data_IF_533673528086
#
_entry.id   IF_533673528086
#
_cell.length_a   1.000
_cell.length_b   1.000
_cell.length_c   1.000
_cell.angle_alpha   90.00
_cell.angle_beta   90.00
_cell.angle_gamma   90.00
#
_symmetry.space_group_name_H-M   'P 1'
#
loop_
_entity.id
_entity.type
_entity.pdbx_description
1 polymer ?
#
# COMPACT_ATOMS: atom_id res chain seq x y z
N UNK A 1 -14.60 18.56 9.27
CA UNK A 1 -14.15 17.26 9.06
C UNK A 1 -13.31 17.76 8.14
N UNK A 2 -11.99 17.55 8.88
CA UNK A 2 -10.52 17.57 8.60
C UNK A 2 -10.12 16.24 7.65
N UNK A 3 -9.93 16.10 6.61
CA UNK A 3 -9.52 14.66 6.33
C UNK A 3 -8.05 14.34 6.95
N UNK A 4 -8.43 13.24 6.92
CA UNK A 4 -6.88 12.48 8.28
C UNK A 4 -5.83 12.45 6.91
N UNK A 5 -4.93 13.18 7.24
CA UNK A 5 -3.88 13.19 6.47
C UNK A 5 -2.98 11.98 6.56
N UNK A 6 -2.97 11.15 6.27
CA UNK A 6 -1.85 10.23 6.59
C UNK A 6 -0.42 10.61 6.85
N UNK A 7 0.79 10.18 7.69
CA UNK A 7 1.97 10.82 7.51
C UNK A 7 2.32 10.41 5.88
N UNK A 8 2.58 11.40 5.49
CA UNK A 8 3.02 11.38 4.39
C UNK A 8 4.98 11.13 4.17
N UNK A 9 5.22 11.59 5.16
CA UNK A 9 6.94 11.42 5.41
C UNK A 9 6.89 10.68 6.82
N UNK A 10 8.07 9.61 7.03
CA UNK A 10 8.73 9.24 8.04
C UNK A 10 8.88 10.50 9.14
N UNK A 11 9.32 11.75 8.78
CA UNK A 11 9.59 13.03 9.89
C UNK A 11 8.09 13.19 10.78
N UNK A 12 7.05 13.34 9.18
CA UNK A 12 5.78 13.24 10.05
C UNK A 12 5.26 12.22 10.85
N UNK A 13 5.51 10.88 10.64
CA UNK A 13 5.18 10.01 11.59
C UNK A 13 5.83 10.06 12.83
N UNK A 14 7.13 9.97 13.03
CA UNK A 14 7.88 10.21 14.34
C UNK A 14 6.84 11.54 14.81
N UNK A 15 7.04 12.40 14.71
CA UNK A 15 6.79 13.60 15.33
C UNK A 15 4.80 12.95 16.11
N UNK A 16 4.01 12.28 15.28
CA UNK A 16 2.92 11.89 15.17
C UNK A 16 2.98 11.11 16.50
N UNK A 17 4.34 10.02 16.86
CA UNK A 17 4.35 9.00 17.77
C UNK A 17 5.18 9.93 19.00
N UNK A 18 5.70 11.14 18.81
CA UNK A 18 6.31 12.08 19.74
C UNK A 18 5.02 12.79 20.41
N UNK A 19 4.43 12.92 19.28
CA UNK A 19 2.78 13.86 20.42
C UNK A 19 2.03 13.13 20.91
N UNK A 20 2.17 11.60 20.76
CA UNK A 20 1.53 10.89 21.27
C UNK A 20 2.10 10.11 23.03
N UNK A 21 3.22 9.53 22.86
CA UNK A 21 3.85 9.21 24.06
C UNK A 21 5.02 10.03 24.40
N UNK A 22 4.82 11.29 24.04
CA UNK A 22 6.02 11.94 24.66
C UNK A 22 7.34 11.65 24.14
N UNK A 23 8.32 12.98 23.45
CA UNK A 23 9.97 12.66 23.29
C UNK A 23 10.53 12.22 24.05
N UNK A 24 10.64 12.42 25.81
CA UNK A 24 11.31 11.41 26.78
C UNK A 24 11.37 10.11 26.66
N UNK A 25 9.81 9.63 26.90
CA UNK A 25 9.47 8.24 26.78
C UNK A 25 10.31 7.68 24.87
N UNK A 26 9.93 8.85 24.06
CA UNK A 26 11.11 7.45 22.79
C UNK A 26 12.20 7.65 22.99
N UNK A 27 12.67 8.75 23.51
CA UNK A 27 14.22 8.93 23.79
C UNK A 27 14.86 7.37 24.45
N UNK A 28 13.85 7.55 25.68
CA UNK A 28 14.38 5.92 26.28
C UNK A 28 13.81 4.32 25.91
N UNK A 29 13.44 4.39 24.72
CA UNK A 29 12.87 3.91 23.77
C UNK A 29 14.15 3.16 22.94
N UNK A 30 14.38 4.44 22.66
CA UNK A 30 15.61 4.40 21.74
C UNK A 30 16.88 4.37 22.38
N UNK A 31 17.22 4.14 23.40
CA UNK A 31 18.54 4.44 24.10
C UNK A 31 19.25 5.67 24.02
N UNK A 32 18.49 7.11 23.79
CA UNK A 32 19.46 8.14 23.41
C UNK A 32 19.03 9.33 23.92
N UNK A 33 19.34 10.52 23.97
CA UNK A 33 18.99 11.49 24.71
C UNK A 33 17.86 12.68 23.92
N UNK A 34 17.06 13.08 24.20
CA UNK A 34 16.02 13.69 23.75
C UNK A 34 15.82 14.59 23.07
N UNK A 35 17.16 15.23 22.78
CA UNK A 35 17.60 16.08 22.01
C UNK A 35 17.99 15.50 20.13
N UNK A 36 18.62 14.11 20.98
CA UNK A 36 18.84 13.16 19.34
C UNK A 36 17.48 12.68 18.94
N UNK A 37 17.06 12.43 19.87
CA UNK A 37 15.38 12.01 19.76
C UNK A 37 14.58 13.14 18.97
N UNK A 38 15.04 14.70 19.25
CA UNK A 38 14.16 15.49 18.43
C UNK A 38 14.78 15.68 16.98
N UNK A 39 16.25 15.42 17.16
CA UNK A 39 16.87 15.32 15.18
C UNK A 39 15.99 14.64 14.07
N UNK A 40 15.45 13.53 14.70
CA UNK A 40 14.38 12.80 13.68
C UNK A 40 12.95 13.39 13.35
N UNK A 41 12.92 14.23 13.92
CA UNK A 41 11.34 15.23 13.27
C UNK A 41 11.94 16.52 12.54
N UNK A 42 13.15 16.81 12.29
CA UNK A 42 13.80 17.95 11.54
C UNK A 42 13.60 16.77 10.13
N UNK A 43 13.50 17.57 9.12
CA UNK A 43 13.65 17.08 7.94
C UNK A 43 15.53 16.93 7.56
N UNK A 44 15.05 16.50 6.36
CA UNK A 44 16.92 16.34 5.85
C UNK A 44 17.49 17.30 5.27
N UNK A 45 16.82 18.49 4.90
CA UNK A 45 17.02 19.81 4.13
C UNK A 45 17.50 21.11 5.58
N UNK A 46 17.23 20.52 6.48
CA UNK A 46 17.07 21.21 7.90
C UNK A 46 18.03 20.77 8.89
N UNK A 47 19.15 19.70 8.37
CA UNK A 47 19.90 18.82 9.09
C UNK A 47 19.06 17.60 9.90
N UNK A 48 18.28 17.56 9.66
CA UNK A 48 17.73 16.09 10.55
C UNK A 48 18.36 14.81 10.13
N UNK A 49 18.71 14.23 10.88
CA UNK A 49 19.42 12.96 11.03
C UNK A 49 18.50 11.62 10.13
N UNK A 50 18.65 10.52 9.49
CA UNK A 50 17.85 9.67 9.00
C UNK A 50 17.23 8.64 10.24
N UNK A 51 16.50 8.59 10.61
CA UNK A 51 15.90 7.19 11.89
C UNK A 51 16.28 6.16 11.10
N UNK A 52 16.79 4.95 11.66
CA UNK A 52 17.43 3.97 11.16
C UNK A 52 16.47 2.88 11.56
N UNK A 53 15.97 1.64 10.36
CA UNK A 53 14.58 1.25 10.47
C UNK A 53 14.58 0.55 11.69
N UNK A 54 15.66 -0.14 12.22
CA UNK A 54 15.17 -0.86 13.83
C UNK A 54 15.13 0.06 14.84
N UNK A 55 15.49 1.63 15.03
CA UNK A 55 14.75 2.26 16.19
C UNK A 55 13.43 2.42 15.39
N UNK A 56 12.90 3.00 13.79
CA UNK A 56 11.76 3.40 13.84
C UNK A 56 10.22 2.11 14.15
N UNK A 57 10.94 0.65 13.75
CA UNK A 57 10.51 -0.63 14.55
C UNK A 57 10.08 -0.50 15.77
N UNK A 58 11.05 0.22 16.67
CA UNK A 58 10.65 0.14 18.06
C UNK A 58 9.76 1.20 18.81
N UNK A 59 9.93 2.43 18.28
CA UNK A 59 8.77 3.48 18.31
C UNK A 59 7.37 3.08 17.28
N UNK A 60 7.63 2.24 16.38
CA UNK A 60 5.93 1.77 16.11
C UNK A 60 5.33 1.11 16.68
N UNK A 61 6.00 0.03 17.12
CA UNK A 61 5.86 -0.94 18.50
C UNK A 61 5.34 -0.56 19.86
N UNK A 62 6.11 0.43 20.74
CA UNK A 62 6.18 1.04 21.48
C UNK A 62 4.21 2.15 21.50
N UNK A 63 4.28 2.91 20.55
CA UNK A 63 3.05 3.70 19.62
C UNK A 63 1.85 2.73 19.71
N UNK A 64 2.14 1.06 18.90
CA UNK A 64 0.69 -0.01 18.82
C UNK A 64 0.69 -0.08 20.58
N UNK A 65 1.49 -0.43 21.57
CA UNK A 65 1.23 -1.05 22.45
C UNK A 65 0.38 -0.04 23.06
N UNK A 66 0.75 1.25 23.45
CA UNK A 66 0.56 2.24 24.41
C UNK A 66 -0.84 2.93 24.27
N UNK A 67 -1.11 3.01 22.16
CA UNK A 67 -2.57 3.49 22.38
C UNK A 67 -3.27 2.94 21.32
N UNK A 68 -3.10 1.44 21.25
CA UNK A 68 -3.72 0.91 20.15
C UNK A 68 -4.25 0.99 19.14
N UNK A 69 -3.35 2.09 18.39
CA UNK A 69 -3.48 2.51 16.74
C UNK A 69 -2.25 1.99 16.40
N UNK A 70 -2.91 2.05 14.63
CA UNK A 70 -2.14 1.81 13.96
C UNK A 70 -0.53 2.63 13.62
N UNK A 71 0.61 1.57 12.98
CA UNK A 71 1.54 1.84 13.68
C UNK A 71 2.00 3.27 12.41
N UNK A 72 1.62 4.07 12.82
CA UNK A 72 2.48 5.31 11.93
C UNK A 72 3.79 5.61 10.64
N UNK A 73 5.13 4.76 11.14
CA UNK A 73 6.16 4.87 10.91
C UNK A 73 6.48 3.61 9.48
N UNK A 74 5.46 2.61 9.79
CA UNK A 74 5.25 1.66 9.06
C UNK A 74 4.10 1.79 7.59
N UNK A 75 3.31 2.99 8.13
CA UNK A 75 2.24 3.35 6.78
C UNK A 75 2.64 4.41 6.21
N UNK A 76 3.92 5.39 7.03
CA UNK A 76 4.89 6.41 6.04
C UNK A 76 6.05 5.50 4.74
N UNK A 77 6.10 5.04 5.38
CA UNK A 77 6.76 3.58 4.60
C UNK A 77 6.54 2.60 3.17
N UNK A 78 5.55 2.38 3.76
CA UNK A 78 4.54 1.55 2.88
C UNK A 78 4.67 2.48 1.70
N UNK A 79 3.40 3.64 1.94
CA UNK A 79 2.96 4.81 1.21
C UNK A 79 4.47 4.87 -0.06
N UNK A 80 5.61 4.98 0.52
CA UNK A 80 6.62 5.56 -0.06
C UNK A 80 7.40 4.88 -0.80
N UNK A 81 7.34 3.10 -0.66
CA UNK A 81 7.39 1.83 -1.48
C UNK A 81 6.34 2.14 -2.71
N UNK A 82 5.11 2.31 -2.12
CA UNK A 82 3.95 1.97 -3.69
C UNK A 82 4.34 3.24 -4.09
N UNK A 83 4.53 4.59 -4.21
CA UNK A 83 5.05 5.27 -4.86
C UNK A 83 6.22 5.21 -5.87
N UNK A 84 6.89 4.77 -5.34
CA UNK A 84 8.04 4.35 -6.64
C UNK A 84 7.82 3.11 -6.89
N UNK A 85 7.14 2.17 -6.39
CA UNK A 85 6.58 0.93 -7.36
C UNK A 85 5.75 1.38 -8.39
N UNK A 86 4.22 2.82 -8.45
CA UNK A 86 3.67 3.03 -9.36
C UNK A 86 4.74 3.79 -10.48
N UNK A 87 5.58 4.31 -10.06
CA UNK A 87 6.91 5.45 -11.07
C UNK A 87 7.24 4.29 -11.63
N UNK A 88 8.01 3.33 -11.32
CA UNK A 88 8.48 2.02 -11.60
C UNK A 88 7.79 0.97 -11.68
N UNK A 89 7.02 0.81 -12.99
CA UNK A 89 6.46 -0.24 -12.91
C UNK A 89 8.10 -1.38 -13.21
N UNK A 90 8.05 -2.01 -12.24
CA UNK A 90 8.87 -3.09 -12.16
C UNK A 90 8.44 -4.11 -13.37
N UNK A 91 9.69 -4.63 -14.30
CA UNK A 91 9.17 -5.38 -14.81
C UNK A 91 9.18 -6.88 -14.09
N UNK A 92 8.35 -6.94 -12.64
CA UNK A 92 8.07 -8.42 -11.91
C UNK A 92 7.86 -9.53 -13.12
N UNK A 93 8.64 -10.49 -12.87
CA UNK A 93 8.09 -11.63 -13.00
C UNK A 93 6.57 -11.89 -12.96
N UNK A 94 6.08 -12.54 -14.26
CA UNK A 94 4.46 -12.72 -14.06
C UNK A 94 4.43 -13.91 -12.47
N UNK A 95 5.28 -14.80 -12.73
CA UNK A 95 5.19 -15.62 -11.38
C UNK A 95 4.90 -14.67 -9.71
N UNK A 96 5.89 -14.15 -9.72
CA UNK A 96 5.79 -12.99 -8.65
C UNK A 96 5.14 -11.90 -8.37
N UNK A 97 4.21 -11.71 -9.45
CA UNK A 97 3.08 -10.80 -9.45
C UNK A 97 1.69 -12.25 -9.23
N UNK A 98 1.63 -13.23 -9.53
CA UNK A 98 0.71 -14.11 -8.88
C UNK A 98 0.76 -14.70 -7.43
N UNK A 99 2.60 -14.56 -6.83
CA UNK A 99 2.22 -14.66 -5.57
C UNK A 99 2.34 -13.94 -4.77
N UNK A 100 2.36 -12.18 -5.19
CA UNK A 100 1.63 -11.25 -4.49
C UNK A 100 0.43 -10.99 -4.77
N UNK A 101 -0.71 -11.19 -5.73
CA UNK A 101 -2.19 -12.06 -5.50
C UNK A 101 -2.66 -12.73 -4.75
N UNK A 102 -1.56 -13.87 -4.52
CA UNK A 102 -2.10 -14.60 -3.53
C UNK A 102 -1.94 -14.76 -2.38
N UNK A 103 -1.20 -13.55 -2.10
CA UNK A 103 -1.52 -13.32 -0.41
C UNK A 103 -2.10 -11.75 -0.28
N UNK A 104 -2.26 -11.11 -1.04
CA UNK A 104 -3.70 -10.40 -1.16
C UNK A 104 -4.93 -11.35 -1.41
N UNK A 105 -5.14 -12.59 -1.57
CA UNK A 105 -6.32 -12.73 -1.81
C UNK A 105 -6.49 -13.94 -0.45
N UNK A 106 -5.34 -14.25 0.38
CA UNK A 106 -4.88 -14.66 1.89
C UNK A 106 -5.35 -13.83 3.02
N UNK A 107 -4.56 -12.63 2.62
CA UNK A 107 -5.35 -11.32 3.61
C UNK A 107 -6.89 -11.29 3.49
N UNK A 108 -7.41 -11.24 1.88
CA UNK A 108 -9.11 -11.18 2.28
C UNK A 108 -9.50 -12.56 2.82
N UNK A 109 -9.44 -13.57 2.53
CA UNK A 109 -9.92 -14.87 3.53
C UNK A 109 -9.52 -14.33 4.85
N UNK A 110 -8.57 -13.55 5.63
CA UNK A 110 -8.32 -13.94 6.66
C UNK A 110 -9.25 -13.03 7.38
N UNK A 111 -9.60 -11.73 6.95
CA UNK A 111 -10.66 -10.68 7.06
C UNK A 111 -11.71 -11.17 7.14
N UNK A 112 -12.54 -12.15 6.13
CA UNK A 112 -13.35 -12.39 6.08
C UNK A 112 -13.50 -13.95 7.51
N UNK A 113 -12.88 -14.48 7.95
CA UNK A 113 -12.33 -15.40 8.92
C UNK A 113 -12.63 -14.55 10.69
N UNK A 114 -12.03 -13.43 10.51
CA UNK A 114 -12.23 -12.84 11.74
C UNK A 114 -13.25 -12.26 11.59
N UNK A 115 -14.04 -11.85 10.56
CA UNK A 115 -15.40 -10.87 11.03
C UNK A 115 -16.53 -11.92 11.14
N UNK A 116 -16.15 -13.42 11.11
CA UNK A 116 -16.75 -14.58 11.53
C UNK A 116 -16.95 -14.76 12.85
N UNK A 117 -15.18 -14.38 13.60
CA UNK A 117 -14.79 -15.21 14.86
C UNK A 117 -15.76 -14.72 15.73
N UNK A 118 -16.12 -15.78 16.46
CA UNK A 118 -17.41 -15.77 17.50
C UNK A 118 -16.73 -14.51 18.24
N UNK A 119 -16.09 -14.42 18.79
CA UNK A 119 -15.36 -13.73 19.75
C UNK A 119 -14.47 -12.44 19.30
N UNK A 120 -15.02 -12.05 17.98
CA UNK A 120 -14.99 -10.46 17.18
C UNK A 120 -15.91 -9.59 17.63
N UNK A 121 -15.30 -8.52 17.48
CA UNK A 121 -16.66 -7.01 17.53
C UNK A 121 -18.05 -7.00 17.24
N UNK A 122 -18.56 -8.23 16.18
CA UNK A 122 -19.65 -8.19 15.67
C UNK A 122 -20.32 -9.59 16.70
N UNK A 123 -19.38 -10.10 17.36
CA UNK A 123 -20.14 -11.70 17.59
C UNK A 123 -19.41 -12.80 16.34
N UNK A 124 -20.52 -13.72 16.00
CA UNK A 124 -20.94 -14.71 15.50
C UNK A 124 -21.62 -13.83 13.56
N UNK A 125 -22.32 -12.87 13.82
CA UNK A 125 -22.49 -11.94 12.89
C UNK A 125 -21.85 -10.93 12.17
N UNK A 126 -21.28 -10.68 11.23
CA UNK A 126 -20.81 -9.90 10.18
C UNK A 126 -21.26 -8.34 10.14
N UNK A 127 -20.93 -7.58 10.77
CA UNK A 127 -21.73 -6.16 10.94
C UNK A 127 -21.34 -5.49 9.51
N UNK A 128 -21.77 -4.19 9.66
CA UNK A 128 -22.50 -3.13 8.35
C UNK A 128 -21.09 -3.01 7.94
N UNK A 129 -20.51 -2.53 8.99
CA UNK A 129 -18.98 -1.72 8.93
C UNK A 129 -17.73 -2.61 8.52
N UNK A 130 -18.03 -3.84 9.04
CA UNK A 130 -16.63 -5.33 7.97
C UNK A 130 -17.44 -5.38 6.82
N UNK A 131 -18.39 -5.36 6.58
CA UNK A 131 -19.31 -6.08 4.89
C UNK A 131 -18.98 -4.55 4.07
N UNK A 132 -18.61 -3.41 4.81
CA UNK A 132 -17.95 -2.53 3.78
C UNK A 132 -16.96 -2.66 3.43
N UNK A 133 -15.99 -2.94 4.49
CA UNK A 133 -14.46 -2.88 4.55
C UNK A 133 -14.11 -4.45 3.57
N UNK A 134 -15.21 -5.53 3.49
CA UNK A 134 -14.70 -6.32 2.94
C UNK A 134 -14.52 -6.07 1.42
N UNK A 135 -16.11 -5.72 1.34
CA UNK A 135 -16.31 -4.96 -0.33
C UNK A 135 -15.34 -4.45 -0.61
N UNK A 136 -14.82 -3.32 0.11
CA UNK A 136 -13.38 -2.75 -0.60
C UNK A 136 -12.21 -2.86 -0.85
N UNK A 137 -11.88 -3.92 -0.11
CA UNK A 137 -10.83 -4.90 -0.67
C UNK A 137 -11.18 -5.99 -1.59
N UNK A 138 -12.64 -6.51 -2.19
CA UNK A 138 -12.66 -7.29 -2.74
C UNK A 138 -12.38 -6.37 -4.24
N UNK A 139 -13.17 -5.08 -4.21
CA UNK A 139 -12.75 -4.23 -5.20
C UNK A 139 -11.47 -4.00 -6.13
N UNK A 140 -11.02 -3.68 -4.50
CA UNK A 140 -9.44 -3.90 -4.50
C UNK A 140 -8.37 -5.08 -5.74
N UNK A 141 -8.90 -6.00 -4.85
CA UNK A 141 -8.36 -7.21 -5.41
C UNK A 141 -8.75 -7.55 -7.01
N UNK A 142 -10.25 -7.26 -7.45
CA UNK A 142 -10.10 -7.67 -8.29
C UNK A 142 -9.20 -6.25 -9.49
N UNK A 143 -9.32 -5.19 -9.23
CA UNK A 143 -8.88 -4.25 -10.05
C UNK A 143 -7.08 -4.79 -10.44
N UNK A 144 -6.46 -5.59 -9.24
CA UNK A 144 -5.16 -6.09 -9.29
C UNK A 144 -5.02 -6.70 -9.53
N UNK A 145 -5.98 -7.77 -9.57
CA UNK A 145 -6.13 -8.92 -11.09
C UNK A 145 -6.22 -8.66 -11.98
N UNK A 146 -7.23 -7.86 -12.42
CA UNK A 146 -7.21 -7.43 -14.00
C UNK A 146 -6.00 -6.73 -14.54
N UNK A 147 -5.23 -5.83 -13.65
CA UNK A 147 -4.41 -5.35 -14.34
C UNK A 147 -3.02 -6.23 -14.31
N UNK A 148 -2.95 -7.30 -13.27
CA UNK A 148 -1.82 -8.23 -13.56
C UNK A 148 -2.37 -9.27 -15.20
N UNK A 149 -3.60 -9.63 -14.93
CA UNK A 149 -4.26 -10.39 -16.48
C UNK A 149 -3.64 -9.30 -17.84
N UNK A 150 -4.27 -7.72 -18.01
CA UNK A 150 -3.61 -6.96 -18.87
C UNK A 150 -2.30 -6.86 -19.44
N UNK A 151 -1.18 -7.09 -17.88
CA UNK A 151 0.14 -7.05 -17.91
C UNK A 151 0.82 -8.61 -18.50
N UNK A 152 -0.13 -9.78 -17.92
CA UNK A 152 0.52 -10.98 -18.64
C UNK A 152 0.19 -11.24 -20.07
N UNK A 153 -0.66 -10.36 -20.50
CA UNK A 153 -1.50 -10.58 -21.91
C UNK A 153 -0.02 -9.41 -22.78
N UNK A 154 0.15 -8.55 -22.38
CA UNK A 154 1.14 -7.59 -22.87
C UNK A 154 2.50 -8.36 -23.00
N UNK A 155 2.90 -9.17 -21.92
CA UNK A 155 4.44 -9.78 -21.72
C UNK A 155 4.32 -11.43 -23.11
N UNK A 156 3.24 -11.68 -22.85
CA UNK A 156 3.16 -12.75 -23.80
C UNK A 156 2.62 -12.58 -25.24
N UNK A 157 1.86 -11.25 -25.39
CA UNK A 157 1.82 -11.12 -26.96
C UNK A 157 2.56 -10.25 -27.19
N UNK A 158 3.62 -9.69 -26.40
CA UNK A 158 4.97 -8.77 -27.25
C UNK A 158 5.73 -9.82 -27.75
N UNK A 159 6.16 -11.14 -26.87
CA UNK A 159 6.40 -12.71 -27.02
C UNK A 159 6.00 -13.64 -28.08
N UNK A 160 5.50 -12.68 -28.92
CA UNK A 160 4.42 -13.54 -29.99
C UNK A 160 4.47 -15.02 -29.76
N UNK A 161 3.71 -15.55 -28.64
CA UNK A 161 3.10 -16.85 -28.90
C UNK A 161 2.55 -16.88 -30.23
N UNK A 162 2.94 -18.08 -31.11
CA UNK A 162 1.98 -18.36 -32.02
C UNK A 162 0.49 -18.95 -31.62
N UNK A 163 -0.63 -18.34 -32.34
CA UNK A 163 -2.10 -18.19 -32.47
C UNK A 163 -2.32 -20.11 -32.14
N UNK A 164 -1.26 -21.31 -32.63
CA UNK A 164 -1.34 -22.58 -32.29
C UNK A 164 -1.38 -22.79 -30.77
N UNK A 165 -0.31 -22.44 -30.18
CA UNK A 165 0.24 -22.63 -29.12
C UNK A 165 -0.78 -22.14 -27.97
N UNK A 166 -1.46 -20.44 -28.01
CA UNK A 166 -2.63 -19.87 -27.31
C UNK A 166 -3.95 -21.02 -27.39
N UNK A 167 -3.91 -21.57 -28.52
CA UNK A 167 -5.35 -22.24 -29.18
C UNK A 167 -4.93 -24.06 -28.14
N UNK A 168 -4.44 -24.23 -28.53
CA UNK A 168 -3.68 -25.22 -27.73
C UNK A 168 -4.16 -25.87 -25.90
N UNK A 169 -4.22 -24.83 -25.28
CA UNK A 169 -4.18 -24.21 -23.97
C UNK A 169 -5.66 -23.81 -23.95
N UNK A 170 -6.79 -24.16 -24.39
CA UNK A 170 -7.87 -24.04 -24.25
C UNK A 170 -8.49 -22.64 -24.65
N UNK A 171 -7.54 -21.59 -24.42
CA UNK A 171 -7.65 -20.12 -24.34
C UNK A 171 -8.78 -19.92 -25.89
N UNK A 172 -9.96 -19.62 -25.59
CA UNK A 172 -10.52 -18.76 -26.03
C UNK A 172 -10.19 -17.51 -26.44
N UNK A 173 -9.87 -16.89 -27.92
CA UNK A 173 -9.26 -15.69 -27.94
C UNK A 173 -10.29 -14.71 -27.26
N UNK A 174 -10.02 -13.66 -25.74
CA UNK A 174 -10.33 -12.62 -25.18
C UNK A 174 -11.25 -11.92 -27.11
N UNK A 175 -12.29 -11.56 -26.82
CA UNK A 175 -13.21 -11.62 -28.09
C UNK A 175 -12.24 -10.06 -27.92
N UNK A 176 -12.21 -9.26 -29.25
CA UNK A 176 -11.01 -8.14 -29.51
C UNK A 176 -11.77 -7.13 -28.10
N UNK A 177 -11.21 -6.99 -27.09
CA UNK A 177 -12.29 -5.55 -26.59
C UNK A 177 -11.93 -4.40 -27.54
N UNK A 178 -12.23 -4.17 -27.74
CA UNK A 178 -12.07 -2.51 -28.74
C UNK A 178 -10.79 -1.73 -27.36
N UNK A 179 -9.35 -1.61 -28.11
CA UNK A 179 -8.66 -0.90 -27.28
C UNK A 179 -9.24 0.60 -27.56
N UNK A 180 -10.10 1.29 -26.38
CA UNK A 180 -10.38 2.35 -26.82
C UNK A 180 -9.15 3.13 -26.52
N UNK A 181 -8.60 3.62 -28.05
CA UNK A 181 -7.94 4.72 -27.68
C UNK A 181 -8.81 6.31 -27.62
N UNK A 182 -8.89 5.90 -26.24
CA UNK A 182 -9.59 7.68 -25.97
C UNK A 182 -8.09 8.79 -26.24
N UNK A 183 -7.96 8.90 -27.27
CA UNK A 183 -6.72 9.94 -27.32
C UNK A 183 -7.62 11.28 -26.18
N UNK A 184 -5.82 11.11 -25.84
CA UNK A 184 -6.00 12.09 -24.87
C UNK A 184 -5.54 13.62 -25.53
N UNK A 185 -6.48 14.20 -26.03
CA UNK A 185 -6.57 15.60 -26.08
C UNK A 185 -5.78 16.58 -25.27
N UNK A 186 -4.54 16.72 -25.40
CA UNK A 186 -4.01 17.87 -24.70
C UNK A 186 -4.60 19.14 -25.08
N UNK A 187 -4.84 20.14 -24.15
CA UNK A 187 -5.69 20.82 -24.61
C UNK A 187 -4.23 22.39 -24.76
N UNK A 188 -4.36 22.75 -25.65
CA UNK A 188 -3.40 23.96 -25.91
C UNK A 188 -3.86 25.04 -24.98
N UNK A 189 -2.88 25.30 -23.97
CA UNK A 189 -3.34 26.70 -22.98
C UNK A 189 -2.37 27.29 -23.66
N UNK A 190 -3.87 28.22 -24.38
CA UNK A 190 -3.94 29.49 -25.38
C UNK A 190 -3.28 30.31 -23.91
N UNK A 191 -1.83 31.09 -23.98
CA UNK A 191 -0.94 32.21 -23.91
C UNK A 191 -1.69 33.87 -24.63
N UNK A 192 -2.33 34.40 -24.16
CA UNK A 192 -2.49 35.56 -24.30
C UNK A 192 -3.01 36.48 -23.47
N UNK A 193 -1.72 37.37 -23.81
CA UNK A 193 -1.65 38.69 -22.80
C UNK A 193 -2.11 39.34 -21.39
#
# INVERSE_FOLDING_TARGET
MTKRRAPLSIEAAVQTIYEAIGVAHAAEVLGMTERRAWDFTLSQDDGGRPIHARAALALDVEYVALTGKPAPILAAWTARVERVSRDRPCACDPGERVIVLTAVLGQAAAMVAEAQDPNGPGGAAVVASELRTLKEAFVRIRAELDQAIDQIDVALLGNRIDDAAWRAVGGGRPAERPVSHATRTTNPVSTER
#
